data_IF_647448623922
#
_entry.id   IF_647448623922
#
_cell.length_a   1.000
_cell.length_b   1.000
_cell.length_c   1.000
_cell.angle_alpha   90.00
_cell.angle_beta   90.00
_cell.angle_gamma   90.00
#
_symmetry.space_group_name_H-M   'P 1'
#
loop_
_entity.id
_entity.type
_entity.pdbx_description
1 polymer ?
#
# COMPACT_ATOMS: atom_id res chain seq x y z
N UNK A 1 11.17 -13.45 23.41
CA UNK A 1 12.00 -13.11 22.68
C UNK A 1 13.07 -14.67 22.57
N UNK A 2 13.43 -15.18 21.76
CA UNK A 2 14.24 -16.29 21.69
C UNK A 2 15.24 -16.35 22.33
N UNK A 3 15.59 -17.52 22.94
CA UNK A 3 16.68 -17.32 23.92
C UNK A 3 18.59 -17.52 22.85
N UNK A 4 17.99 -17.95 21.34
CA UNK A 4 19.08 -18.57 21.00
C UNK A 4 19.42 -17.87 19.83
N UNK A 5 18.67 -16.45 19.44
CA UNK A 5 19.53 -15.81 18.24
C UNK A 5 20.25 -15.16 18.58
N UNK A 6 21.18 -15.28 17.08
CA UNK A 6 22.36 -14.56 16.60
C UNK A 6 21.97 -13.53 15.78
N UNK A 7 23.11 -12.48 16.23
CA UNK A 7 22.75 -10.83 16.16
C UNK A 7 22.98 -11.05 14.30
N UNK A 8 22.35 -10.12 13.96
CA UNK A 8 22.77 -10.05 12.15
C UNK A 8 23.03 -8.97 11.40
N UNK A 9 23.40 -8.33 10.59
CA UNK A 9 23.52 -7.25 9.21
C UNK A 9 22.19 -6.52 9.66
N UNK A 10 21.75 -5.68 10.06
CA UNK A 10 20.35 -4.85 10.17
C UNK A 10 19.60 -4.36 8.90
N UNK A 11 18.41 -4.92 8.61
CA UNK A 11 17.98 -5.04 7.23
C UNK A 11 16.77 -3.80 8.04
N UNK A 12 16.44 -2.55 7.61
CA UNK A 12 15.70 -2.10 8.08
C UNK A 12 14.56 -1.29 7.06
N UNK A 13 13.16 -1.61 7.70
CA UNK A 13 12.55 -0.88 6.50
C UNK A 13 11.36 -0.30 7.36
N UNK A 14 11.09 0.77 6.75
CA UNK A 14 10.09 2.27 7.49
C UNK A 14 8.67 2.15 6.97
N UNK A 15 8.34 1.91 8.16
CA UNK A 15 6.80 1.50 8.22
C UNK A 15 5.91 2.67 8.58
N UNK A 16 5.99 3.82 8.91
CA UNK A 16 5.68 4.61 9.04
C UNK A 16 6.38 6.00 9.36
N UNK A 17 6.14 7.11 8.76
CA UNK A 17 6.51 8.77 8.51
C UNK A 17 5.53 9.46 9.26
N UNK A 18 6.05 10.52 10.04
CA UNK A 18 4.80 11.10 10.72
C UNK A 18 5.58 12.52 11.01
N UNK A 19 4.69 13.85 10.22
CA UNK A 19 5.54 15.45 10.85
C UNK A 19 4.25 15.59 12.33
N UNK A 20 5.11 15.51 13.63
CA UNK A 20 4.01 16.28 14.53
C UNK A 20 4.69 17.33 14.28
N UNK A 21 3.27 18.25 14.55
CA UNK A 21 3.81 19.66 15.08
C UNK A 21 4.48 20.02 16.44
N UNK A 22 5.31 20.51 16.57
CA UNK A 22 6.25 20.68 18.10
C UNK A 22 7.24 19.48 18.49
N UNK A 23 7.17 18.45 17.52
CA UNK A 23 8.17 17.22 17.85
C UNK A 23 9.14 17.53 16.65
N UNK A 24 8.70 17.67 15.24
CA UNK A 24 9.32 17.40 13.72
C UNK A 24 9.50 15.94 13.87
N UNK A 25 10.00 15.68 12.16
CA UNK A 25 9.71 14.18 11.73
C UNK A 25 9.71 12.89 12.31
N UNK A 26 8.62 12.22 12.87
CA UNK A 26 9.47 10.58 13.65
C UNK A 26 9.15 9.39 12.22
N UNK A 27 9.99 8.40 12.34
CA UNK A 27 9.51 7.53 11.45
C UNK A 27 10.09 6.23 12.56
N UNK A 28 8.69 5.05 12.11
CA UNK A 28 9.07 3.73 13.01
C UNK A 28 9.42 2.65 11.58
N UNK A 29 10.95 2.07 11.90
CA UNK A 29 11.52 1.18 11.45
C UNK A 29 11.84 0.03 12.03
N UNK A 30 11.38 -0.79 11.31
CA UNK A 30 11.37 -2.10 11.63
C UNK A 30 12.54 -2.84 11.25
N UNK A 31 13.76 -3.32 12.45
CA UNK A 31 14.84 -4.44 11.83
C UNK A 31 14.29 -5.61 11.18
N UNK A 32 14.04 -6.16 10.20
CA UNK A 32 13.78 -7.78 9.61
C UNK A 32 15.01 -8.42 10.48
N UNK A 33 16.20 -8.13 10.47
CA UNK A 33 17.14 -9.06 10.67
C UNK A 33 17.43 -9.39 11.74
N UNK A 34 16.55 -8.42 12.94
CA UNK A 34 17.13 -8.62 14.54
C UNK A 34 15.79 -8.72 14.52
N UNK A 35 14.41 -8.41 13.81
CA UNK A 35 13.04 -8.44 14.08
C UNK A 35 12.83 -7.22 15.59
N UNK A 36 13.23 -6.34 15.11
CA UNK A 36 12.96 -5.37 16.49
C UNK A 36 12.67 -3.81 16.03
N UNK A 37 11.89 -3.06 16.78
CA UNK A 37 11.03 -1.72 16.11
C UNK A 37 12.33 -1.22 17.08
N UNK A 38 12.10 0.01 15.97
CA UNK A 38 13.25 1.25 16.15
C UNK A 38 11.99 2.66 15.80
N UNK A 39 12.18 3.32 16.62
CA UNK A 39 11.40 4.61 16.55
C UNK A 39 12.44 6.08 16.17
N UNK A 40 12.61 6.39 14.74
CA UNK A 40 13.81 7.78 15.16
C UNK A 40 12.39 9.03 14.90
N UNK A 41 13.24 10.37 15.58
CA UNK A 41 12.89 11.68 15.69
C UNK A 41 14.14 12.12 15.18
N UNK A 42 13.78 13.19 14.50
CA UNK A 42 14.50 14.11 13.46
C UNK A 42 13.65 15.54 14.18
N UNK A 43 14.51 16.32 14.25
CA UNK A 43 14.77 17.33 14.26
C UNK A 43 14.78 18.40 13.19
N UNK A 44 14.24 18.04 12.40
CA UNK A 44 14.15 18.65 10.77
C UNK A 44 12.88 18.47 10.09
N UNK A 45 13.15 18.11 8.33
CA UNK A 45 12.90 18.35 7.54
C UNK A 45 13.68 17.03 6.63
N UNK A 46 12.85 15.69 6.37
CA UNK A 46 13.63 15.09 6.09
C UNK A 46 13.11 14.65 4.32
N UNK A 47 13.91 14.16 3.51
CA UNK A 47 13.87 14.71 2.21
C UNK A 47 13.69 13.04 1.47
N UNK A 48 14.09 11.88 2.36
CA UNK A 48 13.86 10.75 1.64
C UNK A 48 14.02 9.74 2.42
N UNK A 49 13.26 8.43 2.30
CA UNK A 49 13.18 7.21 3.67
C UNK A 49 14.26 6.60 3.35
N UNK A 50 15.35 6.57 2.48
CA UNK A 50 16.59 5.91 2.15
C UNK A 50 17.91 6.66 3.21
N UNK A 51 17.33 8.00 3.68
CA UNK A 51 17.85 8.53 4.68
C UNK A 51 17.50 8.29 6.19
N UNK A 52 16.45 8.08 6.12
CA UNK A 52 15.76 7.21 7.75
C UNK A 52 15.83 5.77 7.65
N UNK A 53 16.16 4.71 7.19
CA UNK A 53 16.44 3.75 7.11
C UNK A 53 18.04 3.56 7.40
N UNK A 54 18.64 4.04 6.56
CA UNK A 54 20.64 4.24 6.64
C UNK A 54 20.77 4.50 8.02
N UNK A 55 19.96 5.52 8.50
CA UNK A 55 20.01 6.44 10.09
C UNK A 55 20.10 5.20 11.29
N UNK A 56 18.75 4.79 10.63
CA UNK A 56 18.55 3.22 11.87
C UNK A 56 19.65 2.50 11.92
N UNK A 57 19.93 2.12 10.67
CA UNK A 57 20.65 0.94 10.68
C UNK A 57 22.04 1.03 10.77
N UNK A 58 22.23 2.06 10.71
CA UNK A 58 23.66 3.03 10.86
C UNK A 58 23.93 2.95 12.61
N UNK A 59 23.43 3.32 13.30
CA UNK A 59 23.33 3.58 14.81
C UNK A 59 23.28 1.91 15.65
N UNK A 60 22.35 1.04 14.86
CA UNK A 60 22.73 -0.43 15.39
C UNK A 60 23.79 -1.16 15.13
N UNK A 61 24.20 -0.50 14.33
CA UNK A 61 25.84 -1.15 13.58
C UNK A 61 26.56 -0.60 14.67
N UNK A 62 26.99 0.38 14.75
CA UNK A 62 28.06 1.01 15.64
C UNK A 62 27.85 0.78 16.84
N UNK A 63 27.06 0.71 17.39
CA UNK A 63 26.07 -0.03 18.63
C UNK A 63 26.56 -1.37 18.94
N UNK A 64 26.25 -2.32 18.01
CA UNK A 64 26.57 -3.61 18.46
C UNK A 64 28.28 -3.62 18.17
N UNK A 65 29.00 -3.08 17.18
CA UNK A 65 30.51 -3.08 16.91
C UNK A 65 31.10 -2.50 18.08
N UNK A 66 30.64 -1.65 18.89
CA UNK A 66 31.19 -1.42 20.38
C UNK A 66 30.76 -2.37 21.13
N UNK A 67 30.18 -2.68 21.22
CA UNK A 67 29.31 -3.43 22.64
C UNK A 67 29.34 -5.09 22.38
N UNK A 68 29.20 -5.64 21.33
CA UNK A 68 29.14 -6.81 21.15
C UNK A 68 27.39 -7.47 21.31
N UNK A 69 26.52 -6.61 21.97
CA UNK A 69 25.33 -6.82 22.32
C UNK A 69 24.03 -5.71 21.48
N UNK A 70 23.01 -6.04 21.50
CA UNK A 70 21.85 -5.79 20.92
C UNK A 70 21.84 -4.33 22.42
N UNK A 71 21.40 -3.47 21.17
CA UNK A 71 20.90 -2.07 21.88
C UNK A 71 19.65 -1.91 23.08
N UNK A 72 20.37 -1.36 24.43
CA UNK A 72 19.23 -1.43 25.33
C UNK A 72 17.77 -0.40 24.96
N UNK A 73 18.31 0.29 23.64
CA UNK A 73 17.56 1.78 23.41
C UNK A 73 16.67 1.18 22.38
N UNK A 74 15.18 1.57 21.46
CA UNK A 74 14.15 1.69 20.92
C UNK A 74 14.22 2.96 20.04
N UNK A 75 14.43 3.72 20.41
CA UNK A 75 14.34 5.12 19.99
C UNK A 75 15.64 5.65 20.30
N UNK A 76 16.00 6.48 18.72
CA UNK A 76 16.86 7.73 18.24
C UNK A 76 16.48 8.88 18.12
N UNK A 77 16.90 9.70 18.47
CA UNK A 77 16.65 11.12 18.36
C UNK A 77 17.97 11.79 17.69
N UNK A 78 17.73 12.59 16.54
CA UNK A 78 18.75 13.37 16.14
C UNK A 78 18.37 14.82 15.34
N UNK A 79 18.64 14.96 14.49
CA UNK A 79 18.92 16.12 13.45
C UNK A 79 19.00 15.48 11.88
N UNK A 80 18.90 16.34 11.19
CA UNK A 80 19.14 16.05 9.74
C UNK A 80 20.59 16.44 9.19
N UNK A 81 21.17 16.68 10.17
CA UNK A 81 22.84 16.16 9.72
C UNK A 81 23.30 15.30 10.66
N UNK A 82 22.67 14.45 11.36
CA UNK A 82 22.73 12.93 11.99
C UNK A 82 23.31 13.44 13.55
N UNK A 83 23.19 14.37 13.86
CA UNK A 83 23.93 15.34 15.58
C UNK A 83 23.68 16.47 15.79
N UNK A 84 23.38 16.43 17.24
CA UNK A 84 23.70 15.42 17.90
C UNK A 84 23.09 13.65 18.38
N UNK A 85 23.14 12.70 17.99
CA UNK A 85 22.07 11.46 18.33
C UNK A 85 22.02 11.66 19.65
N UNK A 86 20.71 11.18 20.60
CA UNK A 86 20.53 10.80 21.88
C UNK A 86 19.77 9.71 21.30
N UNK A 87 20.21 8.33 22.14
CA UNK A 87 18.78 7.58 22.40
C UNK A 87 18.34 7.82 23.71
N UNK A 88 17.21 6.76 23.75
CA UNK A 88 16.13 6.21 24.60
C UNK A 88 15.65 5.49 24.42
N UNK A 89 14.61 4.94 25.75
CA UNK A 89 13.79 2.92 25.73
C UNK A 89 12.62 4.13 25.53
N UNK A 90 11.68 3.29 25.16
CA UNK A 90 10.08 3.24 25.12
C UNK A 90 9.88 1.50 25.03
N UNK A 91 8.33 1.52 26.32
CA UNK A 91 8.04 0.49 26.41
C UNK A 91 7.85 -0.27 24.87
N UNK A 92 8.31 -1.64 24.56
CA UNK A 92 8.30 -2.16 23.66
C UNK A 92 7.03 -2.06 23.00
N UNK A 93 5.80 -2.33 23.75
CA UNK A 93 4.25 -2.09 23.21
C UNK A 93 3.94 -0.46 22.99
N UNK A 94 4.39 0.17 22.91
CA UNK A 94 5.19 1.53 22.20
C UNK A 94 5.97 2.11 21.07
N UNK A 95 6.23 1.39 20.58
CA UNK A 95 7.36 1.28 19.34
C UNK A 95 7.02 -0.17 18.04
N UNK A 96 6.99 -1.18 19.49
CA UNK A 96 6.71 -2.63 18.89
C UNK A 96 4.89 -2.02 18.65
N UNK A 97 4.84 -2.29 17.30
CA UNK A 97 3.46 -2.67 16.63
C UNK A 97 3.42 -4.72 16.67
N UNK A 98 3.80 -4.86 18.10
CA UNK A 98 3.87 -5.96 18.34
C UNK A 98 2.24 -6.69 17.70
N UNK A 99 2.24 -7.61 16.60
CA UNK A 99 1.32 -8.89 16.25
C UNK A 99 1.63 -9.76 17.17
N UNK A 100 1.18 -9.73 18.75
CA UNK A 100 1.45 -10.53 19.47
C UNK A 100 0.43 -11.72 19.32
N UNK A 101 -0.26 -11.80 18.60
CA UNK A 101 -1.57 -12.76 18.32
C UNK A 101 -1.75 -13.13 16.75
N UNK A 102 -1.71 -14.40 16.24
CA UNK A 102 -2.43 -14.28 15.03
C UNK A 102 -4.12 -13.97 14.94
N UNK A 103 -3.93 -13.52 14.46
CA UNK A 103 -5.78 -12.81 13.92
C UNK A 103 -6.62 -13.71 13.46
N UNK A 104 -7.55 -13.87 14.40
CA UNK A 104 -8.30 -15.02 14.00
C UNK A 104 -9.96 -14.30 14.23
N UNK A 105 -9.94 -15.02 12.61
CA UNK A 105 -11.27 -14.87 11.81
C UNK A 105 -12.23 -16.07 12.48
N UNK A 106 -13.53 -15.39 13.08
CA UNK A 106 -14.78 -16.15 14.08
C UNK A 106 -13.84 -16.47 15.02
N UNK A 107 -15.58 -16.99 16.08
CA UNK A 107 -15.62 -17.32 17.54
C UNK A 107 -15.13 -19.11 17.39
N UNK A 108 -15.17 -19.78 15.81
CA UNK A 108 -15.19 -21.30 15.61
C UNK A 108 -13.72 -21.69 15.53
N UNK A 109 -13.26 -22.39 15.37
CA UNK A 109 -12.50 -23.36 14.65
C UNK A 109 -12.40 -23.89 13.57
N UNK A 110 -14.00 -23.87 12.74
CA UNK A 110 -14.02 -24.17 11.36
C UNK A 110 -14.03 -23.09 10.53
N UNK A 111 -13.83 -21.55 11.23
CA UNK A 111 -13.94 -20.47 10.79
C UNK A 111 -12.77 -19.97 10.12
N UNK A 112 -11.17 -20.64 9.96
CA UNK A 112 -10.40 -20.18 9.88
C UNK A 112 -10.09 -20.42 8.15
N UNK A 113 -9.52 -19.13 7.62
CA UNK A 113 -8.99 -18.88 6.55
C UNK A 113 -7.25 -19.07 6.86
N UNK A 114 -6.56 -19.92 6.07
CA UNK A 114 -5.64 -20.34 6.29
C UNK A 114 -4.47 -18.61 6.08
N UNK A 115 -3.98 -18.12 6.91
CA UNK A 115 -2.82 -17.00 6.62
C UNK A 115 -1.56 -17.56 6.26
N UNK A 116 -1.69 -17.50 4.41
CA UNK A 116 -0.70 -17.45 3.99
C UNK A 116 0.65 -16.32 4.10
N UNK A 117 1.85 -16.30 3.88
CA UNK A 117 2.14 -15.36 4.17
C UNK A 117 2.69 -14.26 3.46
N UNK A 118 1.71 -14.07 3.17
CA UNK A 118 1.14 -12.85 2.01
C UNK A 118 -0.13 -11.62 2.43
N UNK A 119 -0.31 -11.47 3.53
CA UNK A 119 -0.90 -10.05 4.03
C UNK A 119 -0.58 -8.91 4.25
N UNK A 120 -0.93 -8.07 4.13
CA UNK A 120 -0.11 -6.54 4.26
C UNK A 120 -1.09 -6.34 5.83
N UNK A 121 -0.55 -5.51 6.79
CA UNK A 121 -1.38 -5.00 7.56
C UNK A 121 -0.93 -3.44 7.73
N UNK A 122 -2.10 -2.66 7.58
CA UNK A 122 -2.06 -1.10 7.25
C UNK A 122 -2.59 -0.85 8.71
N UNK A 123 -1.82 0.16 9.19
CA UNK A 123 -2.26 1.00 10.50
C UNK A 123 -1.96 2.55 10.50
N UNK A 124 -2.88 3.39 10.43
CA UNK A 124 -2.96 4.88 10.58
C UNK A 124 -3.47 5.63 11.94
N UNK A 125 -2.60 6.10 12.43
CA UNK A 125 -3.24 7.59 13.13
C UNK A 125 -4.21 8.49 13.13
N UNK A 126 -4.59 8.56 12.05
CA UNK A 126 -5.77 9.06 11.26
C UNK A 126 -6.82 8.16 11.15
N UNK A 127 -7.93 8.43 11.93
CA UNK A 127 -8.76 7.55 11.98
C UNK A 127 -9.65 7.72 10.85
N UNK A 128 -9.94 9.26 10.04
CA UNK A 128 -10.75 9.16 9.17
C UNK A 128 -10.21 8.91 7.94
N UNK A 129 -9.11 8.43 7.45
CA UNK A 129 -8.28 7.72 6.30
C UNK A 129 -8.63 6.10 6.69
N UNK A 130 -8.72 5.59 7.79
CA UNK A 130 -8.90 4.13 7.51
C UNK A 130 -10.57 4.17 7.65
N UNK A 131 -11.72 5.33 8.16
CA UNK A 131 -13.07 5.19 8.01
C UNK A 131 -13.23 5.59 6.15
N UNK A 132 -12.22 6.54 5.66
CA UNK A 132 -12.19 6.08 4.23
C UNK A 132 -12.39 5.19 3.68
N UNK A 133 -11.19 4.35 3.79
CA UNK A 133 -11.35 3.33 3.39
C UNK A 133 -11.76 2.16 3.20
N UNK A 134 -12.74 1.96 4.71
CA UNK A 134 -14.04 1.23 5.20
C UNK A 134 -15.31 1.70 4.24
N UNK A 135 -15.46 3.20 4.50
CA UNK A 135 -16.90 3.20 3.75
C UNK A 135 -17.02 2.85 2.50
N UNK A 136 -15.70 2.86 1.35
CA UNK A 136 -15.66 2.81 0.37
C UNK A 136 -15.79 1.65 0.02
N UNK A 137 -15.55 0.31 0.88
CA UNK A 137 -15.95 -0.60 0.80
C UNK A 137 -16.74 -1.33 0.66
N UNK A 138 -17.56 -0.57 2.14
CA UNK A 138 -18.72 -1.03 2.49
C UNK A 138 -19.90 -0.34 1.42
N UNK A 139 -19.44 1.03 0.75
CA UNK A 139 -20.59 1.43 -0.70
C UNK A 139 -20.30 0.44 -1.49
N UNK A 140 -19.86 -0.55 -1.87
CA UNK A 140 -19.68 -0.99 -2.79
C UNK A 140 -19.87 -2.83 -2.30
N UNK A 141 -19.89 -3.04 -1.20
CA UNK A 141 -20.94 -4.10 -0.81
C UNK A 141 -22.25 -3.95 -1.27
N UNK A 142 -22.59 -2.86 -0.30
CA UNK A 142 -24.00 -2.66 -0.60
C UNK A 142 -24.45 -2.40 -1.99
N UNK A 143 -23.51 -2.11 -3.08
CA UNK A 143 -23.64 -1.70 -4.47
C UNK A 143 -23.66 -3.23 -4.85
N UNK A 144 -23.23 -4.33 -4.61
CA UNK A 144 -23.55 -5.45 -4.74
C UNK A 144 -24.49 -6.29 -4.44
N UNK A 145 -25.85 -5.60 -3.66
CA UNK A 145 -26.84 -6.73 -3.13
C UNK A 145 -26.75 -8.71 -3.99
N UNK A 146 -27.10 -9.22 -3.12
CA UNK A 146 -27.32 -10.56 -3.23
C UNK A 146 -25.64 -11.15 -3.50
N UNK A 147 -24.66 -10.84 -3.80
CA UNK A 147 -23.55 -11.47 -3.15
C UNK A 147 -23.05 -12.43 -2.28
N UNK A 148 -22.43 -13.71 -2.22
CA UNK A 148 -22.73 -14.72 -1.06
C UNK A 148 -21.19 -13.82 -0.46
N UNK A 149 -21.61 -13.92 1.01
CA UNK A 149 -20.23 -13.32 1.80
C UNK A 149 -18.84 -14.03 1.56
N UNK A 150 -18.97 -15.01 1.06
CA UNK A 150 -17.60 -15.88 0.66
C UNK A 150 -16.85 -15.11 -0.50
N UNK A 151 -17.85 -14.72 -1.09
CA UNK A 151 -17.23 -13.91 -2.55
C UNK A 151 -17.36 -12.82 -3.07
N UNK A 152 -17.71 -11.77 -1.93
CA UNK A 152 -17.38 -10.25 -1.78
C UNK A 152 -16.07 -10.05 -2.00
N UNK A 153 -14.97 -10.36 -1.22
CA UNK A 153 -13.14 -10.28 -1.60
C UNK A 153 -13.03 -10.20 -3.05
N UNK A 154 -13.62 -11.37 -3.78
CA UNK A 154 -13.17 -12.03 -4.94
C UNK A 154 -14.02 -10.64 -5.67
N UNK A 155 -15.08 -10.50 -5.58
CA UNK A 155 -15.89 -9.35 -6.82
C UNK A 155 -15.68 -8.36 -6.30
N UNK A 156 -15.00 -8.04 -4.92
CA UNK A 156 -14.51 -6.38 -5.03
C UNK A 156 -13.25 -6.03 -5.90
N UNK A 157 -12.38 -7.30 -6.07
CA UNK A 157 -10.82 -7.32 -6.47
C UNK A 157 -11.65 -7.41 -8.33
N UNK A 158 -11.98 -8.36 -8.70
CA UNK A 158 -12.30 -8.61 -9.89
C UNK A 158 -13.10 -7.53 -10.96
N UNK A 159 -14.19 -7.11 -10.04
CA UNK A 159 -15.47 -6.15 -10.31
C UNK A 159 -15.08 -4.58 -10.99
N UNK A 160 -13.93 -4.45 -8.96
CA UNK A 160 -13.63 -2.84 -9.65
C UNK A 160 -12.23 -2.82 -9.68
N UNK A 161 -11.27 -3.63 -9.45
CA UNK A 161 -10.01 -3.89 -9.91
C UNK A 161 -9.64 -3.02 -8.28
N UNK A 162 -10.03 -3.55 -7.48
CA UNK A 162 -9.70 -2.82 -6.28
C UNK A 162 -9.24 -3.94 -4.82
N UNK A 163 -8.07 -3.59 -4.06
CA UNK A 163 -7.87 -4.50 -2.94
C UNK A 163 -8.94 -4.74 -2.23
N UNK A 164 -9.31 -5.72 -1.83
CA UNK A 164 -10.51 -5.98 -0.66
C UNK A 164 -9.84 -5.57 0.56
N UNK A 165 -10.60 -5.37 1.94
CA UNK A 165 -10.45 -5.51 3.26
C UNK A 165 -10.58 -6.82 3.76
N UNK A 166 -9.40 -7.58 3.90
CA UNK A 166 -10.02 -9.02 4.81
C UNK A 166 -10.48 -8.69 6.13
N UNK A 167 -9.80 -8.21 6.99
CA UNK A 167 -10.93 -7.40 8.06
C UNK A 167 -9.60 -6.13 8.82
N UNK A 168 -10.94 -5.66 9.65
CA UNK A 168 -10.31 -4.28 10.19
C UNK A 168 -10.10 -4.90 11.93
N UNK A 169 -9.29 -3.88 12.37
CA UNK A 169 -8.20 -4.40 13.40
C UNK A 169 -8.50 -2.98 14.55
N UNK A 170 -9.60 -3.56 15.63
CA UNK A 170 -10.30 -2.85 16.39
C UNK A 170 -9.43 -2.19 17.69
N UNK A 171 -8.73 -1.70 18.39
CA UNK A 171 -8.27 -1.32 19.39
C UNK A 171 -8.46 -1.88 20.51
N UNK A 172 -7.80 -2.22 21.59
CA UNK A 172 -8.29 -2.77 23.03
C UNK A 172 -8.02 -1.19 23.78
N UNK A 173 -7.00 -1.14 23.58
CA UNK A 173 -5.72 0.12 24.66
C UNK A 173 -4.92 1.28 23.54
N UNK A 174 -4.29 1.79 24.21
CA UNK A 174 -3.27 3.04 23.73
C UNK A 174 -2.53 3.05 22.85
N UNK A 175 -1.98 3.00 21.92
CA UNK A 175 -2.33 4.96 21.96
C UNK A 175 -3.86 5.45 21.09
N UNK A 176 -4.36 4.10 20.41
CA UNK A 176 -5.92 4.19 20.21
C UNK A 176 -6.32 4.38 21.10
N UNK A 177 -7.65 4.86 21.02
CA UNK A 177 -9.19 4.87 22.01
C UNK A 177 -9.52 3.19 21.90
N UNK A 178 -9.72 2.76 23.11
CA UNK A 178 -10.30 1.19 22.75
C UNK A 178 -12.00 1.73 21.97
N UNK A 179 -12.11 0.39 21.42
CA UNK A 179 -12.93 0.41 20.22
C UNK A 179 -12.71 1.41 19.11
N UNK A 180 -11.82 1.89 18.69
CA UNK A 180 -11.53 2.57 17.40
C UNK A 180 -11.16 2.21 16.38
N UNK A 181 -11.09 2.20 15.16
CA UNK A 181 -10.24 1.62 14.20
C UNK A 181 -8.58 1.63 14.57
N UNK A 182 -8.12 0.86 14.38
CA UNK A 182 -6.39 0.95 14.74
C UNK A 182 -6.24 0.33 13.14
N UNK A 183 -6.28 -0.17 12.37
CA UNK A 183 -5.69 -0.53 11.09
C UNK A 183 -6.34 -1.43 10.25
N UNK A 184 -6.70 -1.69 8.98
CA UNK A 184 -7.09 -2.68 8.17
C UNK A 184 -5.58 -3.52 7.96
N UNK A 185 -6.22 -4.91 7.29
CA UNK A 185 -5.36 -6.09 7.02
C UNK A 185 -6.27 -6.21 5.32
N UNK A 186 -5.13 -5.81 4.46
CA UNK A 186 -5.39 -6.59 2.98
C UNK A 186 -4.52 -7.68 2.46
N UNK A 187 -4.45 -8.35 1.25
CA UNK A 187 -3.73 -9.05 0.63
C UNK A 187 -2.62 -8.38 -0.26
N UNK A 188 -1.13 -8.55 -0.01
CA UNK A 188 -0.04 -7.89 -0.68
C UNK A 188 -0.62 -7.95 -2.13
N UNK A 189 -0.88 -7.10 -3.04
CA UNK A 189 -1.16 -6.81 -4.25
C UNK A 189 -0.21 -6.56 -5.13
N UNK A 190 1.25 -6.43 -4.76
CA UNK A 190 2.00 -6.46 -5.69
C UNK A 190 2.85 -5.54 -5.44
N UNK A 191 3.99 -4.75 -6.80
CA UNK A 191 4.50 -3.49 -6.54
C UNK A 191 3.65 -2.44 -7.22
N UNK A 192 3.82 -1.30 -6.55
CA UNK A 192 3.34 -0.11 -7.39
C UNK A 192 3.94 -0.18 -8.38
N UNK A 193 2.99 0.75 -9.61
CA UNK A 193 3.85 1.29 -10.88
C UNK A 193 5.07 1.94 -10.92
N UNK A 194 4.98 2.83 -9.64
CA UNK A 194 6.36 3.35 -9.68
C UNK A 194 7.55 3.02 -9.15
N UNK A 195 7.92 1.72 -8.49
CA UNK A 195 8.96 1.18 -8.23
C UNK A 195 9.15 0.07 -9.00
N UNK A 196 8.18 -0.13 -10.06
CA UNK A 196 8.29 -1.24 -11.32
C UNK A 196 8.86 -0.63 -12.56
N UNK A 197 8.41 0.84 -12.27
CA UNK A 197 8.91 1.42 -13.58
C UNK A 197 10.50 2.28 -13.11
N UNK A 198 10.78 2.17 -11.43
CA UNK A 198 12.24 2.38 -11.79
C UNK A 198 12.86 1.25 -11.28
N UNK A 199 12.61 0.15 -10.94
CA UNK A 199 13.14 -1.05 -10.93
C UNK A 199 13.62 -1.88 -12.25
N UNK A 200 12.48 -1.73 -12.83
CA UNK A 200 12.62 -2.46 -14.55
C UNK A 200 13.48 -2.24 -15.64
N UNK A 201 14.81 -2.71 -15.68
CA UNK A 201 15.94 -2.86 -16.99
C UNK A 201 15.02 -2.76 -18.37
N UNK A 202 13.98 -3.35 -18.12
CA UNK A 202 13.12 -3.95 -19.03
C UNK A 202 11.85 -2.89 -19.39
N UNK A 203 11.25 -2.39 -18.67
CA UNK A 203 10.33 -1.02 -18.79
C UNK A 203 8.82 -1.98 -17.97
N UNK A 204 7.86 -1.75 -18.15
CA UNK A 204 6.79 -2.21 -17.37
C UNK A 204 6.23 -3.01 -18.27
N UNK A 205 5.58 -4.40 -17.84
CA UNK A 205 5.12 -5.85 -18.15
C UNK A 205 3.71 -5.22 -18.10
N UNK A 206 3.18 -4.07 -19.24
CA UNK A 206 1.79 -3.76 -19.11
C UNK A 206 1.20 -4.41 -20.63
N UNK A 207 -0.44 -4.75 -20.69
CA UNK A 207 -0.58 -5.47 -21.35
C UNK A 207 -1.93 -4.32 -21.36
N UNK A 208 -3.08 -4.40 -22.90
CA UNK A 208 -3.64 -3.40 -23.38
C UNK A 208 -4.89 -4.11 -22.88
N UNK A 209 -5.09 -5.69 -22.36
CA UNK A 209 -6.29 -5.61 -21.45
C UNK A 209 -6.06 -5.70 -20.04
N UNK A 210 -5.19 -5.33 -19.86
CA UNK A 210 -5.27 -4.74 -18.05
C UNK A 210 -5.47 -3.59 -18.19
N UNK A 211 -4.97 -2.72 -18.91
CA UNK A 211 -5.54 -1.25 -19.09
C UNK A 211 -7.26 -0.91 -19.33
N UNK A 212 -7.39 -2.19 -20.06
CA UNK A 212 -9.09 -2.01 -20.18
C UNK A 212 -9.64 -2.52 -18.85
N UNK A 213 -9.10 -3.51 -18.12
CA UNK A 213 -9.95 -3.87 -16.91
C UNK A 213 -9.90 -3.03 -16.03
N UNK A 214 -8.37 -2.19 -15.75
CA UNK A 214 -8.28 -1.17 -15.14
C UNK A 214 -9.60 0.05 -15.10
N UNK A 215 -9.67 0.60 -16.27
CA UNK A 215 -10.60 1.42 -17.02
C UNK A 215 -11.96 1.00 -16.85
N UNK A 216 -12.66 -0.77 -16.90
CA UNK A 216 -13.60 -1.27 -16.18
C UNK A 216 -14.31 -0.87 -14.80
N UNK A 217 -13.13 -1.62 -13.98
CA UNK A 217 -13.12 -1.79 -12.82
C UNK A 217 -13.33 0.01 -12.29
N UNK A 218 -12.84 1.17 -12.72
CA UNK A 218 -13.51 2.43 -12.10
C UNK A 218 -14.28 2.85 -12.25
N UNK A 219 -15.05 2.41 -13.75
CA UNK A 219 -16.44 3.03 -14.39
C UNK A 219 -16.72 1.92 -13.53
N UNK A 220 -16.99 0.83 -12.91
CA UNK A 220 -18.34 0.50 -12.33
C UNK A 220 -18.11 0.90 -10.61
N UNK A 221 -17.00 1.29 -9.97
CA UNK A 221 -16.93 2.01 -9.09
C UNK A 221 -17.58 3.24 -8.76
N UNK A 222 -17.45 3.95 -10.38
CA UNK A 222 -18.47 5.74 -10.58
C UNK A 222 -19.78 5.07 -10.21
N UNK A 223 -20.56 3.81 -11.14
CA UNK A 223 -21.46 3.44 -11.23
C UNK A 223 -22.31 3.29 -9.81
N UNK A 224 -21.45 2.66 -8.58
CA UNK A 224 -21.92 1.82 -7.63
C UNK A 224 -21.89 3.12 -6.39
N UNK A 225 -21.52 4.71 -7.27
CA UNK A 225 -21.86 5.88 -6.35
C UNK A 225 -20.39 5.67 -5.16
N UNK A 226 -19.38 5.35 -5.93
CA UNK A 226 -18.24 4.69 -4.86
C UNK A 226 -16.81 6.23 -5.97
N UNK A 227 -15.95 6.41 -5.15
CA UNK A 227 -15.23 7.50 -6.04
C UNK A 227 -14.12 6.82 -5.27
N UNK A 228 -12.56 6.44 -6.01
CA UNK A 228 -11.29 6.26 -5.15
C UNK A 228 -10.72 7.39 -4.58
N UNK A 229 -10.88 8.83 -5.30
CA UNK A 229 -9.88 9.98 -5.12
C UNK A 229 -8.92 10.56 -5.01
N UNK A 230 -8.03 9.06 -5.53
CA UNK A 230 -6.93 8.87 -5.46
C UNK A 230 -5.87 8.13 -6.58
N UNK A 231 -6.58 8.07 -7.62
CA UNK A 231 -5.48 7.57 -8.81
C UNK A 231 -4.75 7.73 -9.55
N UNK A 232 -3.07 7.74 -9.49
CA UNK A 232 -2.23 7.71 -9.44
C UNK A 232 -1.14 6.81 -9.53
N UNK A 233 -0.27 6.21 -10.50
CA UNK A 233 0.92 5.47 -10.62
C UNK A 233 1.13 4.56 -9.21
N UNK A 234 1.26 5.27 -8.43
CA UNK A 234 2.09 4.87 -6.64
C UNK A 234 0.59 4.34 -6.13
N UNK A 235 -0.20 4.53 -6.10
CA UNK A 235 -1.57 3.91 -5.63
C UNK A 235 -2.47 3.25 -6.76
N UNK A 236 -1.51 2.30 -7.90
CA UNK A 236 -1.55 1.01 -8.81
C UNK A 236 -0.81 0.42 -8.89
N UNK A 237 -1.41 -1.16 -8.16
CA UNK A 237 -0.46 -2.11 -8.32
C UNK A 237 -0.50 -3.05 -9.47
N UNK A 238 0.46 -3.55 -9.97
CA UNK A 238 0.49 -4.73 -10.63
C UNK A 238 0.69 -6.08 -10.01
N UNK A 239 -0.29 -6.93 -9.61
CA UNK A 239 -0.19 -8.05 -8.53
C UNK A 239 -0.20 -9.33 -9.50
N UNK A 240 1.33 -9.76 -9.14
CA UNK A 240 1.74 -10.66 -9.96
C UNK A 240 0.72 -11.57 -10.47
N UNK A 241 0.88 -12.78 -11.43
CA UNK A 241 0.41 -14.22 -11.22
C UNK A 241 0.61 -14.92 -10.33
N UNK A 242 -0.19 -15.35 -9.38
CA UNK A 242 -0.05 -16.33 -8.08
C UNK A 242 0.33 -17.67 -8.88
N UNK A 243 1.52 -18.26 -8.46
CA UNK A 243 1.92 -19.67 -8.85
C UNK A 243 1.14 -20.58 -8.77
N UNK A 244 0.73 -21.40 -10.22
CA UNK A 244 0.05 -22.24 -10.14
C UNK A 244 -1.63 -21.94 -10.52
N UNK A 245 -1.74 -20.65 -10.70
CA UNK A 245 -2.74 -20.16 -11.47
C UNK A 245 -2.80 -19.66 -13.14
N UNK A 246 -4.01 -20.14 -13.63
CA UNK A 246 -3.78 -19.35 -15.42
C UNK A 246 -4.17 -18.26 -15.22
N UNK A 247 -4.35 -17.54 -14.14
CA UNK A 247 -4.58 -16.03 -14.38
C UNK A 247 -3.70 -15.22 -15.01
N UNK A 248 -3.49 -14.02 -15.67
CA UNK A 248 -2.43 -13.58 -16.19
C UNK A 248 -2.64 -12.04 -14.96
N UNK A 249 -1.13 -11.52 -14.63
CA UNK A 249 -1.30 -10.72 -13.76
C UNK A 249 -2.09 -9.26 -13.45
N UNK A 250 -2.48 -8.91 -13.02
CA UNK A 250 -3.81 -7.92 -12.87
C UNK A 250 -3.26 -6.63 -12.55
N UNK A 251 -4.05 -5.72 -12.86
CA UNK A 251 -4.13 -3.91 -12.56
C UNK A 251 -4.69 -3.42 -11.68
N UNK A 252 -4.70 -3.47 -10.09
CA UNK A 252 -5.47 -3.14 -9.09
C UNK A 252 -5.06 -1.77 -8.38
N UNK A 253 -6.02 -1.15 -7.54
CA UNK A 253 -5.79 -0.42 -7.29
C UNK A 253 -5.71 -0.51 -6.08
N UNK A 254 -5.08 0.48 -4.60
CA UNK A 254 -5.10 0.56 -3.74
C UNK A 254 -5.36 2.20 -2.59
N UNK A 255 -5.70 2.38 -1.64
CA UNK A 255 -5.72 3.53 -1.20
C UNK A 255 -7.11 4.23 -1.35
N UNK A 256 -7.88 4.15 -1.54
CA UNK A 256 -9.27 4.63 -2.11
C UNK A 256 -10.31 4.72 -0.92
N UNK A 257 -10.50 6.10 -0.48
CA UNK A 257 -11.36 6.34 0.82
C UNK A 257 -11.04 8.14 0.81
N UNK A 258 -10.04 8.34 0.43
CA UNK A 258 -9.18 9.66 0.45
C UNK A 258 -9.26 10.58 -1.07
N UNK A 259 -9.71 11.70 -1.18
CA UNK A 259 -9.73 12.98 -2.21
C UNK A 259 -8.69 13.49 -1.97
N UNK A 260 -7.38 13.07 -3.20
CA UNK A 260 -6.32 14.30 -3.02
C UNK A 260 -6.55 15.48 -3.48
N UNK A 261 -6.36 16.67 -3.02
CA UNK A 261 -6.22 18.08 -2.73
C UNK A 261 -6.04 18.59 -4.70
N UNK A 262 -7.01 19.03 -5.04
CA UNK A 262 -7.01 19.19 -6.20
C UNK A 262 -7.14 18.19 -7.72
N UNK A 263 -7.87 17.03 -6.65
CA UNK A 263 -8.03 16.02 -7.38
C UNK A 263 -9.04 16.29 -8.46
N UNK A 264 -8.90 16.21 -10.39
CA UNK A 264 -9.56 16.35 -11.02
C UNK A 264 -11.00 15.17 -11.78
N UNK A 265 -11.12 14.52 -10.79
CA UNK A 265 -12.11 13.36 -11.01
C UNK A 265 -11.61 12.28 -11.10
N UNK A 266 -12.28 10.72 -10.65
CA UNK A 266 -11.64 9.43 -11.31
C UNK A 266 -10.95 9.68 -12.72
N UNK A 267 -11.88 9.41 -13.58
CA UNK A 267 -11.71 9.35 -15.19
C UNK A 267 -10.77 10.58 -15.50
N UNK A 268 -11.04 11.18 -15.36
CA UNK A 268 -9.95 12.34 -16.49
C UNK A 268 -8.46 11.92 -15.43
N UNK A 269 -7.99 11.36 -14.21
CA UNK A 269 -6.80 11.33 -13.64
C UNK A 269 -6.25 9.83 -14.48
N UNK A 270 -7.90 8.82 -14.52
CA UNK A 270 -7.36 7.81 -14.98
C UNK A 270 -6.81 7.79 -16.61
N UNK A 271 -7.54 9.02 -17.48
CA UNK A 271 -6.62 9.09 -18.36
C UNK A 271 -5.34 9.59 -18.71
N UNK A 272 -5.21 10.93 -17.57
CA UNK A 272 -3.72 10.76 -17.13
C UNK A 272 -2.99 9.50 -17.01
N UNK A 273 -3.25 8.81 -16.31
CA UNK A 273 -2.63 7.24 -16.00
C UNK A 273 -2.25 6.40 -16.91
N UNK A 274 -3.06 6.29 -17.99
CA UNK A 274 -2.91 5.54 -19.10
C UNK A 274 -1.99 6.19 -20.00
N UNK A 275 -1.78 7.34 -20.26
CA UNK A 275 -0.66 7.83 -20.91
C UNK A 275 0.33 7.74 -20.01
N UNK A 276 0.56 7.93 -18.45
CA UNK A 276 2.19 7.71 -17.98
C UNK A 276 2.07 5.97 -18.08
N UNK A 277 1.08 4.91 -18.05
CA UNK A 277 1.42 3.39 -18.22
C UNK A 277 1.78 3.20 -19.97
N UNK A 278 1.68 4.54 -20.96
CA UNK A 278 1.96 4.30 -22.52
C UNK A 278 3.32 4.23 -22.26
N UNK A 279 3.96 5.28 -22.29
CA UNK A 279 5.18 6.25 -21.85
C UNK A 279 6.13 5.53 -21.12
N UNK A 280 6.06 4.67 -20.17
CA UNK A 280 6.69 3.32 -19.23
C UNK A 280 6.46 1.76 -19.35
N UNK A 281 5.42 1.61 -20.14
CA UNK A 281 5.27 0.24 -21.05
C UNK A 281 6.02 0.09 -22.58
N UNK A 282 7.54 -0.04 -22.30
CA UNK A 282 7.72 -0.35 -24.08
C UNK A 282 7.05 -1.01 -24.87
N UNK A 283 6.26 -2.62 -24.19
CA UNK A 283 5.39 -3.06 -25.07
C UNK A 283 4.16 -2.41 -25.54
N UNK A 284 3.66 -1.57 -25.01
CA UNK A 284 2.69 -0.89 -25.55
C UNK A 284 2.63 0.46 -26.20
N UNK A 285 3.91 1.03 -26.39
CA UNK A 285 4.53 2.07 -27.07
C UNK A 285 5.32 1.79 -28.50
N UNK A 286 5.48 0.34 -28.37
CA UNK A 286 6.40 0.00 -29.73
C UNK A 286 4.92 -0.32 -30.92
N UNK A 287 3.93 -1.17 -30.42
CA UNK A 287 3.01 -1.28 -31.19
C UNK A 287 2.09 0.03 -31.45
N UNK A 288 2.63 0.44 -33.10
CA UNK A 288 1.54 1.80 -33.22
C UNK A 288 0.23 1.72 -33.00
N UNK A 289 -0.77 0.69 -33.22
CA UNK A 289 -2.34 0.88 -33.45
C UNK A 289 -2.37 0.15 -32.11
N UNK A 290 -1.83 -0.40 -30.92
CA UNK A 290 -2.08 -0.29 -29.07
C UNK A 290 -1.99 0.89 -28.74
N UNK A 291 -0.43 1.89 -29.27
CA UNK A 291 -0.74 2.87 -28.50
C UNK A 291 -2.03 4.15 -29.36
N UNK A 292 -2.19 4.04 -30.33
CA UNK A 292 -2.94 4.91 -30.98
C UNK A 292 -4.28 4.46 -29.80
N UNK A 293 -4.89 3.32 -29.51
CA UNK A 293 -6.00 2.54 -29.02
C UNK A 293 -5.22 3.76 -27.38
N UNK A 294 -4.76 3.37 -26.83
CA UNK A 294 -4.07 3.65 -25.25
C UNK A 294 -4.43 5.38 -25.19
N UNK A 295 -3.78 6.26 -26.36
CA UNK A 295 -4.11 7.70 -26.60
C UNK A 295 -6.04 7.89 -26.86
N UNK A 296 -6.44 7.11 -27.60
CA UNK A 296 -7.93 7.52 -27.97
C UNK A 296 -8.57 7.46 -26.73
N UNK A 297 -8.28 6.04 -25.89
CA UNK A 297 -8.91 6.02 -24.85
C UNK A 297 -8.68 7.09 -23.57
N UNK A 298 -7.54 7.11 -23.65
CA UNK A 298 -7.26 8.43 -22.56
C UNK A 298 -8.04 9.70 -22.67
N UNK A 299 -7.60 10.10 -23.99
CA UNK A 299 -8.53 11.47 -24.52
C UNK A 299 -9.86 11.39 -24.04
N UNK A 300 -10.95 10.19 -24.31
CA UNK A 300 -12.38 10.06 -24.00
C UNK A 300 -12.23 10.13 -22.48
N UNK A 301 -11.11 9.56 -21.66
CA UNK A 301 -11.38 9.74 -20.19
C UNK A 301 -11.08 10.80 -20.30
N UNK A 302 -10.36 11.89 -20.40
CA UNK A 302 -10.60 13.19 -19.80
C UNK A 302 -11.84 14.03 -20.31
N UNK A 303 -12.21 13.72 -21.02
CA UNK A 303 -13.73 14.31 -21.41
C UNK A 303 -14.76 13.39 -20.45
N UNK A 304 -14.39 12.91 -19.89
CA UNK A 304 -15.41 11.82 -18.57
C UNK A 304 -16.43 11.17 -19.53
N UNK A 305 -15.59 10.05 -20.72
CA UNK A 305 -16.32 9.59 -21.36
C UNK A 305 -15.57 7.71 -21.31
N UNK A 306 -16.42 6.96 -20.40
CA UNK A 306 -16.12 5.80 -20.36
C UNK A 306 -15.99 4.86 -21.07
N UNK A 307 -17.65 5.16 -21.90
CA UNK A 307 -18.18 3.98 -22.52
C UNK A 307 -16.96 4.09 -23.96
N UNK A 308 -16.77 5.37 -24.53
CA UNK A 308 -15.88 5.65 -25.28
C UNK A 308 -14.57 5.15 -25.04
N UNK A 309 -13.95 5.32 -23.87
CA UNK A 309 -12.76 4.56 -23.99
C UNK A 309 -12.42 3.34 -23.80
N UNK A 310 -13.28 2.50 -23.15
CA UNK A 310 -13.78 1.30 -23.07
C UNK A 310 -13.49 0.62 -25.09
N UNK A 311 -14.65 1.16 -26.01
CA UNK A 311 -14.65 0.93 -26.84
C UNK A 311 -13.19 0.96 -27.65
N UNK A 312 -12.73 1.98 -27.32
CA UNK A 312 -10.98 1.53 -28.01
C UNK A 312 -10.36 1.05 -27.68
N UNK A 313 -10.49 0.69 -26.08
CA UNK A 313 -9.40 -0.23 -25.86
C UNK A 313 -10.19 -1.84 -25.88
N UNK A 314 -11.33 -1.94 -26.05
CA UNK A 314 -12.02 -3.18 -26.97
C UNK A 314 -11.54 -3.69 -28.19
N UNK A 315 -11.60 -2.69 -28.55
CA UNK A 315 -11.42 -3.14 -30.19
C UNK A 315 -9.75 -3.94 -30.93
N UNK A 316 -11.04 -5.10 -30.39
CA UNK A 316 -9.84 -6.82 -31.35
C UNK A 316 -10.24 -6.54 -32.51
N UNK A 317 -8.72 -6.23 -33.28
CA UNK A 317 -8.33 -6.40 -34.77
C UNK A 317 -7.50 -7.92 -34.84
#
# INVERSE_FOLDING_TARGET
MEPNRIWHDPVVEIYSNLITPGVWCSADGYDLANRRWYCLKVKAEIKDDQWLLSTIAEQIRQYYAANREESPWNTIRTDAQGSPVTFGSKPDDTVDRLIRKSLYYGHKCADRLPMTDTGRIEFDVDVEVMEGEIQTRETLIHAMDQIPATQINSEIARRFCLVPILAVVIAEKKPWKAGTVAGILMPYAGKDLEIIARDGNTGMPLTLPQLLDLVRGVRELAKSGAKHGDIKYWNTVLQPKCQGSDHPAELTLIDAGSEAPEYGGDTRVLGMLLLWCLENAPALRRDKQVKALVVAAASALVDGNFDGALSCLATRR
#
